data_IF_964804649001
#
_entry.id   IF_964804649001
#
_cell.length_a   1.000
_cell.length_b   1.000
_cell.length_c   1.000
_cell.angle_alpha   90.00
_cell.angle_beta   90.00
_cell.angle_gamma   90.00
#
_symmetry.space_group_name_H-M   'P 1'
#
loop_
_entity.id
_entity.type
_entity.pdbx_description
1 polymer ?
#
# COMPACT_ATOMS: atom_id res chain seq x y z
N UNK A 1 -19.36 -31.10 2.65
CA UNK A 1 -19.26 -31.90 1.42
C UNK A 1 -18.26 -31.59 1.00
N UNK A 2 -17.95 -30.31 0.69
CA UNK A 2 -17.04 -29.67 -0.48
C UNK A 2 -15.31 -30.22 -0.50
N UNK A 3 -15.36 -30.15 1.27
CA UNK A 3 -13.60 -30.87 1.52
C UNK A 3 -13.56 -32.29 1.26
N UNK A 4 -14.56 -33.42 1.29
CA UNK A 4 -14.52 -34.53 0.93
C UNK A 4 -14.19 -34.71 -0.80
N UNK A 5 -14.97 -33.78 -1.75
CA UNK A 5 -15.11 -33.51 -3.28
C UNK A 5 -13.81 -32.78 -3.34
N UNK A 6 -13.33 -32.21 -2.78
CA UNK A 6 -11.65 -31.39 -3.27
C UNK A 6 -10.67 -32.81 -2.84
N UNK A 7 -10.89 -33.82 -2.04
CA UNK A 7 -10.14 -34.89 -1.41
C UNK A 7 -9.61 -35.66 -2.55
N UNK A 8 -11.34 -36.19 -3.25
CA UNK A 8 -11.37 -36.98 -3.97
C UNK A 8 -10.70 -36.43 -5.61
N UNK A 9 -11.46 -34.96 -5.92
CA UNK A 9 -10.44 -34.46 -6.86
C UNK A 9 -8.87 -34.91 -6.88
N UNK A 10 -8.44 -34.12 -5.89
CA UNK A 10 -7.07 -34.42 -5.42
C UNK A 10 -6.13 -35.64 -5.70
N UNK A 11 -6.95 -36.75 -5.28
CA UNK A 11 -6.65 -38.04 -5.24
C UNK A 11 -6.46 -38.64 -7.16
N UNK A 12 -7.97 -38.09 -7.70
CA UNK A 12 -7.59 -38.51 -9.00
C UNK A 12 -6.70 -37.74 -10.12
N UNK A 13 -5.95 -36.67 -9.41
CA UNK A 13 -4.98 -35.44 -9.81
C UNK A 13 -3.80 -36.40 -9.63
N UNK A 14 -3.75 -36.98 -8.55
CA UNK A 14 -2.82 -37.66 -8.54
C UNK A 14 -2.14 -39.01 -8.65
N UNK A 15 -3.20 -39.51 -9.26
CA UNK A 15 -3.49 -40.83 -10.03
C UNK A 15 -2.80 -40.32 -11.53
N UNK A 16 -3.32 -39.33 -11.78
CA UNK A 16 -3.13 -39.17 -13.38
C UNK A 16 -1.71 -38.78 -13.74
N UNK A 17 -1.40 -38.22 -12.76
CA UNK A 17 0.20 -37.74 -12.42
C UNK A 17 0.97 -39.09 -12.33
N UNK A 18 0.95 -39.65 -11.17
CA UNK A 18 1.79 -41.39 -11.09
C UNK A 18 1.45 -42.05 -12.37
N UNK A 19 0.12 -41.95 -13.39
CA UNK A 19 0.15 -42.89 -14.81
C UNK A 19 1.00 -42.25 -15.60
N UNK A 20 1.10 -40.39 -15.76
CA UNK A 20 1.86 -39.72 -16.41
C UNK A 20 2.98 -40.13 -16.73
N UNK A 21 3.58 -40.28 -15.10
CA UNK A 21 5.01 -40.71 -14.91
C UNK A 21 5.34 -41.76 -15.54
N UNK A 22 4.41 -42.84 -14.85
CA UNK A 22 4.42 -44.23 -15.33
C UNK A 22 4.63 -44.66 -16.57
N UNK A 23 4.03 -44.10 -17.97
CA UNK A 23 4.33 -44.06 -18.84
C UNK A 23 5.60 -43.45 -19.63
N UNK A 24 5.48 -42.14 -18.66
CA UNK A 24 6.98 -41.78 -19.60
C UNK A 24 8.07 -41.52 -18.37
N UNK A 25 8.44 -43.02 -18.62
CA UNK A 25 9.53 -43.21 -17.91
C UNK A 25 11.00 -43.61 -18.42
N UNK A 26 10.57 -43.66 -19.70
CA UNK A 26 11.92 -43.74 -21.07
C UNK A 26 11.11 -42.44 -21.87
N UNK A 27 12.39 -41.69 -22.43
CA UNK A 27 14.03 -41.71 -22.01
C UNK A 27 14.46 -41.25 -20.39
N UNK A 28 15.41 -42.26 -19.93
CA UNK A 28 15.64 -41.79 -18.79
C UNK A 28 17.00 -40.74 -18.72
N UNK A 29 17.22 -40.00 -18.36
CA UNK A 29 18.38 -39.01 -19.02
C UNK A 29 19.36 -38.66 -17.31
N UNK A 30 20.41 -38.84 -17.77
CA UNK A 30 21.79 -38.31 -16.96
C UNK A 30 21.88 -36.76 -16.89
N UNK A 31 22.10 -35.71 -15.80
CA UNK A 31 22.32 -34.74 -16.18
C UNK A 31 23.57 -34.26 -15.52
N UNK A 32 24.29 -33.54 -16.64
CA UNK A 32 25.62 -33.34 -16.10
C UNK A 32 25.75 -32.30 -15.14
N UNK A 33 25.20 -32.00 -13.92
CA UNK A 33 25.30 -31.09 -12.97
C UNK A 33 26.75 -29.92 -12.64
N UNK A 34 27.79 -30.91 -12.55
CA UNK A 34 29.10 -30.71 -12.81
C UNK A 34 30.23 -31.22 -12.98
N UNK A 35 31.40 -31.12 -13.91
CA UNK A 35 32.02 -32.00 -14.38
C UNK A 35 32.38 -33.20 -13.95
N UNK A 36 32.52 -33.51 -12.53
CA UNK A 36 32.93 -34.54 -12.20
C UNK A 36 31.56 -35.70 -11.79
N UNK A 37 30.14 -34.61 -11.47
CA UNK A 37 29.23 -35.06 -10.89
C UNK A 37 27.57 -35.53 -11.89
N UNK A 38 27.31 -36.39 -12.16
CA UNK A 38 26.12 -36.44 -12.51
C UNK A 38 24.76 -37.75 -12.02
N UNK A 39 23.81 -36.74 -12.43
CA UNK A 39 22.66 -36.96 -11.55
C UNK A 39 22.33 -38.57 -12.09
N UNK A 40 21.78 -39.75 -11.05
CA UNK A 40 21.27 -41.16 -11.43
C UNK A 40 20.39 -40.86 -12.71
N UNK A 41 19.99 -41.96 -13.05
CA UNK A 41 19.16 -41.84 -14.34
C UNK A 41 17.68 -41.58 -14.13
N UNK A 42 17.12 -40.77 -14.49
CA UNK A 42 15.51 -39.93 -13.98
C UNK A 42 14.85 -39.96 -15.24
N UNK A 43 13.54 -40.43 -15.43
CA UNK A 43 12.94 -39.99 -16.55
C UNK A 43 12.39 -38.83 -16.86
N UNK A 44 12.64 -38.09 -17.61
CA UNK A 44 12.81 -36.71 -18.45
C UNK A 44 11.35 -36.38 -18.10
N UNK A 45 10.80 -36.67 -17.80
CA UNK A 45 8.91 -36.06 -17.42
C UNK A 45 9.16 -35.34 -16.45
N UNK A 46 9.75 -36.25 -15.49
CA UNK A 46 10.36 -35.83 -13.94
C UNK A 46 10.90 -34.20 -13.97
N UNK A 47 11.96 -34.45 -14.81
CA UNK A 47 13.02 -33.33 -14.17
C UNK A 47 12.16 -32.31 -15.43
N UNK A 48 11.42 -32.25 -16.15
CA UNK A 48 10.24 -31.21 -16.80
C UNK A 48 9.53 -30.77 -15.43
N UNK A 49 8.37 -31.58 -15.52
CA UNK A 49 7.99 -30.81 -14.23
C UNK A 49 8.34 -30.01 -12.91
N UNK A 50 9.91 -30.87 -12.64
CA UNK A 50 10.47 -29.85 -11.14
C UNK A 50 11.06 -28.79 -12.20
N UNK A 51 11.44 -28.63 -12.90
CA UNK A 51 11.79 -27.14 -13.46
C UNK A 51 11.02 -26.87 -13.49
N UNK A 52 9.65 -26.82 -14.17
CA UNK A 52 8.55 -26.01 -14.28
C UNK A 52 8.10 -25.84 -12.78
N UNK A 53 8.05 -26.24 -11.61
CA UNK A 53 7.63 -26.42 -10.61
C UNK A 53 8.72 -25.21 -9.99
N UNK A 54 10.41 -25.54 -10.27
CA UNK A 54 11.15 -24.66 -9.73
C UNK A 54 10.91 -23.35 -10.46
N UNK A 55 10.43 -23.10 -11.30
CA UNK A 55 10.53 -21.76 -12.42
C UNK A 55 8.77 -21.31 -11.72
N UNK A 56 8.48 -21.61 -11.68
CA UNK A 56 6.70 -21.43 -10.85
C UNK A 56 7.17 -20.68 -9.74
N UNK A 57 7.82 -21.25 -8.65
CA UNK A 57 8.29 -21.10 -7.26
C UNK A 57 9.35 -19.47 -7.30
N UNK A 58 10.11 -19.88 -9.00
CA UNK A 58 11.14 -18.47 -8.56
C UNK A 58 9.81 -17.06 -9.14
N UNK A 59 8.90 -17.44 -9.85
CA UNK A 59 8.27 -16.09 -10.37
C UNK A 59 7.07 -16.01 -9.15
N UNK A 60 6.96 -17.04 -8.03
CA UNK A 60 6.27 -16.58 -6.74
C UNK A 60 7.56 -15.58 -5.66
N UNK A 61 8.51 -16.40 -5.82
CA UNK A 61 9.75 -15.27 -5.02
C UNK A 61 9.60 -13.90 -4.88
N UNK A 62 9.58 -13.81 -6.66
CA UNK A 62 10.27 -12.54 -7.28
C UNK A 62 8.45 -11.31 -7.14
N UNK A 63 7.50 -12.40 -7.23
CA UNK A 63 5.94 -11.27 -7.02
C UNK A 63 6.01 -11.24 -5.77
N UNK A 64 6.43 -11.81 -4.46
CA UNK A 64 6.53 -11.41 -2.94
C UNK A 64 7.32 -10.40 -2.71
N UNK A 65 8.06 -10.67 -3.40
CA UNK A 65 9.01 -8.98 -3.40
C UNK A 65 8.43 -7.68 -4.34
N UNK A 66 7.78 -7.41 -5.01
CA UNK A 66 7.24 -6.56 -5.87
C UNK A 66 5.90 -6.30 -4.81
N UNK A 67 4.69 -7.72 -4.00
CA UNK A 67 4.22 -6.83 -3.16
C UNK A 67 4.25 -6.46 -1.76
N UNK A 68 6.22 -6.18 -1.44
CA UNK A 68 6.37 -6.32 -0.33
C UNK A 68 6.67 -4.70 -0.48
N UNK A 69 7.21 -4.44 -1.62
CA UNK A 69 7.69 -3.00 -1.84
C UNK A 69 6.80 -1.90 -2.14
N UNK A 70 5.56 -2.24 -2.98
CA UNK A 70 3.81 -1.99 -2.78
C UNK A 70 3.16 -1.73 -1.05
N UNK A 71 3.85 -2.57 -0.74
CA UNK A 71 2.99 -2.43 0.98
C UNK A 71 3.22 -1.66 1.65
N UNK A 72 4.73 -1.45 1.34
CA UNK A 72 5.73 -0.04 2.24
C UNK A 72 5.45 1.40 1.53
N UNK A 73 5.38 1.08 0.08
CA UNK A 73 4.85 2.81 -0.64
C UNK A 73 3.07 3.11 0.36
N UNK A 74 2.21 2.01 -0.34
CA UNK A 74 0.97 1.99 0.38
C UNK A 74 0.97 2.89 1.79
N UNK A 75 1.71 2.42 2.64
CA UNK A 75 1.82 2.84 4.30
C UNK A 75 2.27 3.67 4.31
N UNK A 76 3.60 4.70 3.58
CA UNK A 76 4.24 5.51 3.16
C UNK A 76 3.46 7.12 2.88
N UNK A 77 2.32 6.30 2.12
CA UNK A 77 1.18 7.55 1.28
C UNK A 77 -0.01 7.53 2.08
N UNK A 78 0.01 6.54 3.52
CA UNK A 78 -0.86 6.68 3.90
C UNK A 78 -0.41 7.76 5.17
N UNK A 79 0.42 6.99 5.26
CA UNK A 79 0.98 8.52 6.69
C UNK A 79 1.17 9.67 5.94
N UNK A 80 1.65 10.05 4.94
CA UNK A 80 1.82 11.00 3.94
C UNK A 80 -0.07 11.88 4.02
N UNK A 81 -0.72 11.25 3.92
CA UNK A 81 -2.43 11.49 3.55
C UNK A 81 -3.16 11.89 5.00
N UNK A 82 -2.59 10.97 6.09
CA UNK A 82 -2.85 12.08 7.43
C UNK A 82 -2.13 12.65 7.82
N UNK A 83 -0.63 12.88 7.95
CA UNK A 83 -0.08 14.39 8.03
C UNK A 83 -0.60 15.47 7.44
N UNK A 84 -0.84 15.73 5.93
CA UNK A 84 -1.48 16.68 5.79
C UNK A 84 -3.14 16.60 5.86
N UNK A 85 -3.69 16.01 6.03
CA UNK A 85 -5.01 15.70 6.80
C UNK A 85 -4.89 16.88 7.99
N UNK A 86 -3.91 16.52 9.12
CA UNK A 86 -4.20 17.38 10.43
C UNK A 86 -3.50 18.75 9.83
N UNK A 87 -2.67 18.96 8.93
CA UNK A 87 -2.09 20.32 8.63
C UNK A 87 -3.16 21.17 8.33
N UNK A 88 -4.13 20.46 7.40
CA UNK A 88 -5.18 20.90 7.09
C UNK A 88 -6.28 21.56 8.00
N UNK A 89 -6.68 20.83 8.83
CA UNK A 89 -7.27 20.48 9.79
C UNK A 89 -6.50 21.95 10.62
N UNK A 90 -5.33 22.07 11.07
CA UNK A 90 -4.71 22.89 11.80
C UNK A 90 -4.79 24.57 11.47
N UNK A 91 -4.74 24.06 9.83
CA UNK A 91 -4.45 25.72 9.34
C UNK A 91 -6.04 26.52 8.86
N UNK A 92 -7.15 25.38 9.26
CA UNK A 92 -8.65 25.82 9.08
C UNK A 92 -8.87 26.50 10.13
N UNK A 93 -8.42 25.63 11.17
CA UNK A 93 -8.80 26.21 12.67
C UNK A 93 -7.75 27.46 12.82
N UNK A 94 -6.32 27.80 12.43
CA UNK A 94 -5.84 29.19 12.91
C UNK A 94 -6.29 30.28 11.89
N UNK A 95 -6.85 29.91 10.73
CA UNK A 95 -7.49 30.91 9.80
C UNK A 95 -8.95 30.88 10.64
N UNK A 96 -9.59 30.08 11.06
CA UNK A 96 -11.02 30.77 12.24
C UNK A 96 -10.68 31.61 13.14
N UNK A 97 -9.63 31.42 13.60
CA UNK A 97 -8.92 32.50 14.76
C UNK A 97 -8.68 34.20 14.66
N UNK A 98 -7.82 33.29 13.61
CA UNK A 98 -7.40 35.02 12.93
C UNK A 98 -8.84 35.52 12.63
N UNK A 99 -10.13 34.79 11.65
CA UNK A 99 -10.71 35.77 11.48
C UNK A 99 -11.50 36.19 12.89
N UNK A 100 -11.91 35.78 13.58
CA UNK A 100 -12.45 35.51 15.14
C UNK A 100 -11.93 37.21 15.35
N UNK A 101 -10.24 37.52 15.63
CA UNK A 101 -9.17 38.21 15.81
C UNK A 101 -9.46 39.45 15.26
N UNK A 102 -9.46 39.53 14.20
CA UNK A 102 -10.16 40.47 12.78
C UNK A 102 -11.13 41.04 13.38
N UNK A 103 -12.26 40.43 13.60
CA UNK A 103 -13.57 41.32 13.95
C UNK A 103 -13.57 41.57 15.35
N UNK A 104 -12.91 40.96 16.03
CA UNK A 104 -12.79 42.03 17.78
C UNK A 104 -12.15 43.05 17.13
N UNK A 105 -10.90 42.86 16.54
CA UNK A 105 -10.42 44.33 16.42
C UNK A 105 -10.54 45.53 15.63
N UNK A 106 -11.26 45.18 14.57
CA UNK A 106 -12.53 46.01 13.40
C UNK A 106 -13.48 46.62 14.89
N UNK A 107 -14.49 45.77 15.85
CA UNK A 107 -15.14 46.41 16.57
C UNK A 107 -14.50 47.09 17.35
N UNK A 108 -13.43 47.29 18.27
CA UNK A 108 -12.47 48.31 18.53
C UNK A 108 -11.91 49.22 18.12
N UNK A 109 -11.47 49.01 17.08
CA UNK A 109 -11.57 50.23 15.87
C UNK A 109 -12.57 51.05 15.75
N UNK A 110 -13.92 50.70 15.71
CA UNK A 110 -15.39 51.54 15.63
C UNK A 110 -15.72 52.16 16.57
N UNK A 111 -15.65 51.70 17.87
CA UNK A 111 -15.77 52.26 18.73
C UNK A 111 -14.75 53.27 19.46
N UNK A 112 -13.25 53.15 19.44
CA UNK A 112 -12.13 54.04 19.40
C UNK A 112 -12.79 55.38 18.16
N UNK A 113 -12.66 55.06 16.65
CA UNK A 113 -13.42 55.90 15.81
C UNK A 113 -14.69 56.80 16.64
N UNK A 114 -15.55 56.36 16.99
CA UNK A 114 -16.84 57.02 17.67
C UNK A 114 -16.34 57.80 18.78
N UNK A 115 -15.47 57.37 19.74
CA UNK A 115 -15.13 58.17 20.80
C UNK A 115 -14.60 59.14 20.48
N UNK A 116 -13.56 59.23 19.58
CA UNK A 116 -12.81 60.75 18.81
C UNK A 116 -13.96 61.63 18.02
N UNK A 117 -14.98 60.96 17.35
CA UNK A 117 -15.77 61.96 17.14
C UNK A 117 -16.50 62.85 17.85
N UNK A 118 -16.78 62.09 19.14
CA UNK A 118 -17.24 62.75 20.43
C UNK A 118 -16.60 63.73 20.75
N UNK A 119 -15.23 63.64 21.12
CA UNK A 119 -14.77 63.93 21.75
C UNK A 119 -14.25 65.56 21.09
N UNK A 120 -13.67 65.09 19.91
CA UNK A 120 -13.73 66.76 18.43
C UNK A 120 -15.24 67.20 18.96
N UNK A 121 -16.51 67.15 19.09
CA UNK A 121 -17.77 67.96 19.00
C UNK A 121 -18.01 68.57 19.96
N UNK A 122 -17.61 67.34 21.03
CA UNK A 122 -16.97 68.50 22.58
C UNK A 122 -16.17 69.91 22.81
N UNK A 123 -15.15 69.32 22.13
CA UNK A 123 -14.13 70.74 22.09
C UNK A 123 -14.45 71.71 21.18
N UNK A 124 -15.43 72.34 19.88
CA UNK A 124 -16.30 72.62 18.89
C UNK A 124 -17.23 73.46 19.43
N UNK A 125 -17.95 72.53 20.37
CA UNK A 125 -19.04 73.09 21.50
C UNK A 125 -19.01 74.03 22.66
N UNK A 126 -17.69 73.83 23.21
CA UNK A 126 -16.87 74.47 24.11
C UNK A 126 -16.20 75.86 24.04
N UNK A 127 -16.35 76.41 22.70
CA UNK A 127 -15.79 77.08 21.92
C UNK A 127 -16.53 78.13 21.42
N UNK A 128 -17.47 77.87 21.74
CA UNK A 128 -18.63 79.27 21.71
C UNK A 128 -19.23 80.19 22.52
#
# INVERSE_FOLDING_TARGET
MLNKIKLVIWLIVLLLVAYFVSMNVQPSLSVKLLPSYQTPEIPLALIIIASMILGAVLILMFTITDWISFKIEKMKLKRQISSLEKQLKNSEAEKEKLKEEIEKLQGEIEILKAQEKISVKKEVEGAE
#
